data_IF_341663743542
#
_entry.id   IF_341663743542
#
_cell.length_a   1.000
_cell.length_b   1.000
_cell.length_c   1.000
_cell.angle_alpha   90.00
_cell.angle_beta   90.00
_cell.angle_gamma   90.00
#
_symmetry.space_group_name_H-M   'P 1'
#
loop_
_entity.id
_entity.type
_entity.pdbx_description
1 polymer ?
#
# COMPACT_ATOMS: atom_id res chain seq x y z
N UNK A 1 49.19 0.72 42.73
CA UNK A 1 49.52 -0.41 42.57
C UNK A 1 49.88 -0.86 43.97
N UNK A 2 50.20 0.23 45.06
CA UNK A 2 50.18 -0.62 46.62
C UNK A 2 48.99 -0.79 47.13
N UNK A 3 48.10 -0.21 46.86
CA UNK A 3 45.79 -0.45 47.39
C UNK A 3 45.89 -1.99 46.84
N UNK A 4 46.15 -2.49 45.79
CA UNK A 4 45.95 -3.79 45.00
C UNK A 4 47.14 -4.84 45.55
N UNK A 5 48.47 -4.45 45.91
CA UNK A 5 49.12 -5.17 46.84
C UNK A 5 48.39 -5.70 48.46
N UNK A 6 47.90 -4.57 48.97
CA UNK A 6 47.15 -4.98 50.58
C UNK A 6 46.18 -5.11 49.98
N UNK A 7 45.43 -5.03 49.35
CA UNK A 7 43.92 -6.08 48.98
C UNK A 7 44.46 -7.20 49.07
N UNK A 8 45.51 -8.00 48.14
CA UNK A 8 45.64 -9.38 47.91
C UNK A 8 46.35 -9.75 49.21
N UNK A 9 47.33 -9.34 50.00
CA UNK A 9 47.45 -9.45 51.06
C UNK A 9 47.01 -9.49 52.03
N UNK A 10 45.30 -8.86 52.18
CA UNK A 10 44.12 -9.24 52.84
C UNK A 10 43.68 -10.41 52.65
N UNK A 11 43.15 -10.48 51.67
CA UNK A 11 42.76 -11.85 51.17
C UNK A 11 43.71 -13.41 51.28
N UNK A 12 44.89 -13.07 51.89
CA UNK A 12 45.85 -14.23 51.85
C UNK A 12 45.45 -15.29 53.04
N UNK A 13 45.06 -14.05 54.45
CA UNK A 13 44.89 -14.25 55.76
C UNK A 13 43.91 -14.46 55.96
N UNK A 14 42.39 -14.76 55.40
CA UNK A 14 41.11 -15.34 55.15
C UNK A 14 41.02 -16.72 55.57
N UNK A 15 40.62 -17.22 56.29
CA UNK A 15 40.22 -18.67 56.61
C UNK A 15 39.61 -19.50 55.63
N UNK A 16 40.53 -20.70 55.04
CA UNK A 16 40.05 -21.32 54.16
C UNK A 16 38.50 -21.51 53.21
N UNK A 17 37.49 -21.49 54.23
CA UNK A 17 36.35 -21.39 53.63
C UNK A 17 35.83 -20.24 53.27
N UNK A 18 36.27 -19.14 54.04
CA UNK A 18 35.89 -18.00 53.65
C UNK A 18 36.55 -17.54 52.12
N UNK A 19 37.81 -17.62 51.99
CA UNK A 19 38.35 -17.51 50.60
C UNK A 19 37.59 -18.22 49.75
N UNK A 20 37.14 -19.30 49.54
CA UNK A 20 36.24 -19.83 48.62
C UNK A 20 35.04 -19.01 48.69
N UNK A 21 34.38 -18.51 49.27
CA UNK A 21 33.26 -17.98 48.85
C UNK A 21 33.68 -16.84 48.45
N UNK A 22 34.99 -16.25 48.83
CA UNK A 22 35.01 -15.00 48.47
C UNK A 22 35.54 -15.32 46.68
N UNK A 23 36.02 -16.10 46.15
CA UNK A 23 36.48 -16.36 45.30
C UNK A 23 35.18 -16.58 44.30
N UNK A 24 33.79 -17.58 44.43
CA UNK A 24 32.51 -17.67 44.32
C UNK A 24 31.54 -16.57 44.06
N UNK A 25 31.84 -15.57 44.67
CA UNK A 25 31.26 -14.31 44.46
C UNK A 25 31.83 -13.47 43.63
N UNK A 26 33.34 -13.31 43.16
CA UNK A 26 33.92 -12.93 42.67
C UNK A 26 33.92 -13.34 40.82
N UNK A 27 33.14 -14.80 40.88
CA UNK A 27 33.22 -15.26 39.62
C UNK A 27 31.74 -14.73 39.18
N UNK A 28 30.97 -15.03 40.27
CA UNK A 28 29.38 -14.21 39.85
C UNK A 28 29.25 -13.18 39.80
N UNK A 29 29.98 -12.35 40.36
CA UNK A 29 30.16 -10.90 39.99
C UNK A 29 30.63 -10.98 38.29
N UNK A 30 31.72 -10.97 38.22
CA UNK A 30 32.30 -11.29 36.87
C UNK A 30 31.74 -11.72 35.36
N UNK A 31 30.51 -12.13 36.23
CA UNK A 31 29.65 -13.52 35.13
C UNK A 31 28.36 -12.39 34.80
N UNK A 32 28.32 -11.85 35.68
CA UNK A 32 27.07 -10.87 35.87
C UNK A 32 27.27 -9.72 35.13
N UNK A 33 28.78 -9.06 35.44
CA UNK A 33 29.07 -8.42 34.57
C UNK A 33 29.17 -8.31 32.71
N UNK A 34 29.52 -9.13 32.99
CA UNK A 34 29.78 -9.79 31.52
C UNK A 34 28.20 -10.00 30.55
N UNK A 35 27.19 -10.70 31.04
CA UNK A 35 26.10 -10.38 30.83
C UNK A 35 25.15 -9.66 30.62
N UNK A 36 25.48 -8.26 31.47
CA UNK A 36 25.50 -7.36 31.13
C UNK A 36 25.71 -6.49 29.98
N UNK A 37 27.19 -6.26 30.18
CA UNK A 37 27.55 -5.53 28.72
C UNK A 37 27.14 -6.30 27.84
N UNK A 38 27.20 -8.11 27.42
CA UNK A 38 26.94 -8.49 25.90
C UNK A 38 25.20 -7.90 25.69
N UNK A 39 24.51 -8.03 26.76
CA UNK A 39 22.75 -7.64 26.84
C UNK A 39 23.17 -6.10 25.87
N UNK A 40 23.58 -5.40 26.48
CA UNK A 40 23.84 -3.16 25.82
C UNK A 40 24.60 -3.27 24.75
N UNK A 41 25.48 -4.64 24.55
CA UNK A 41 25.49 -4.63 22.83
C UNK A 41 25.09 -5.50 21.80
N UNK A 42 23.84 -6.07 22.35
CA UNK A 42 22.66 -6.76 21.39
C UNK A 42 21.48 -5.94 21.26
N UNK A 43 21.34 -4.89 22.78
CA UNK A 43 20.33 -4.04 22.59
C UNK A 43 20.51 -2.46 21.49
N UNK A 44 22.25 -2.18 21.51
CA UNK A 44 22.30 -1.24 21.14
C UNK A 44 22.41 -1.24 19.71
N UNK A 45 22.72 -2.84 18.95
CA UNK A 45 22.90 -3.40 17.61
C UNK A 45 21.16 -3.43 17.05
N UNK A 46 20.26 -4.09 18.12
CA UNK A 46 18.82 -3.78 17.55
C UNK A 46 18.36 -2.27 17.74
N UNK A 47 18.36 -1.58 18.28
CA UNK A 47 17.74 -0.06 18.52
C UNK A 47 18.50 0.41 17.16
N UNK A 48 19.69 0.48 16.86
CA UNK A 48 20.39 0.80 15.87
C UNK A 48 19.90 0.30 14.23
N UNK A 49 19.40 -0.52 14.31
CA UNK A 49 18.58 -1.82 13.08
C UNK A 49 17.29 -0.85 12.92
N UNK A 50 16.65 -0.98 13.79
CA UNK A 50 15.23 -0.05 13.64
C UNK A 50 15.35 1.40 13.67
N UNK A 51 16.24 1.95 14.29
CA UNK A 51 16.42 3.67 13.75
C UNK A 51 16.65 3.51 12.40
N UNK A 52 17.49 2.74 11.74
CA UNK A 52 17.91 3.08 10.61
C UNK A 52 16.19 2.35 9.58
N UNK A 53 15.59 1.37 10.12
CA UNK A 53 14.08 1.35 9.40
C UNK A 53 13.14 2.05 9.52
N UNK A 54 13.52 3.00 10.74
CA UNK A 54 12.37 4.07 11.10
C UNK A 54 12.41 5.49 10.16
N UNK A 55 13.52 5.47 9.64
CA UNK A 55 13.42 6.68 8.41
C UNK A 55 13.49 6.29 7.05
N UNK A 56 13.59 5.18 6.91
CA UNK A 56 13.39 5.20 5.48
C UNK A 56 11.51 4.65 4.96
N UNK A 57 11.60 5.44 3.96
CA UNK A 57 9.44 5.08 4.18
C UNK A 57 9.32 3.66 3.79
N UNK A 58 8.50 3.35 4.89
CA UNK A 58 7.63 2.06 5.28
C UNK A 58 7.00 1.30 4.01
N UNK A 59 7.66 1.04 2.79
CA UNK A 59 7.34 0.79 1.48
C UNK A 59 7.15 -0.94 1.92
N UNK A 60 6.21 -1.43 1.59
CA UNK A 60 5.82 -2.70 1.81
C UNK A 60 5.96 -2.95 0.37
N UNK A 61 6.94 -3.92 -0.56
CA UNK A 61 6.58 -4.70 -1.41
C UNK A 61 5.82 -5.92 -1.51
N UNK A 62 4.56 -5.87 -2.34
CA UNK A 62 4.37 -7.19 -2.40
C UNK A 62 3.46 -7.88 -3.75
N UNK A 63 3.47 -9.20 -3.94
CA UNK A 63 2.97 -9.50 -5.27
C UNK A 63 1.80 -10.15 -4.80
N UNK A 64 0.39 -10.13 -6.26
CA UNK A 64 -0.96 -10.75 -5.86
C UNK A 64 -1.41 -10.17 -4.62
N UNK A 65 -1.46 -8.67 -4.74
CA UNK A 65 -2.22 -7.76 -4.18
C UNK A 65 -3.67 -7.30 -4.11
N UNK A 66 -4.24 -7.70 -3.30
CA UNK A 66 -5.49 -7.01 -3.36
C UNK A 66 -6.08 -6.06 -2.15
N UNK A 67 -6.80 -5.28 -2.63
CA UNK A 67 -7.42 -4.18 -1.92
C UNK A 67 -8.82 -4.47 -2.28
N UNK A 68 -9.95 -4.31 -1.14
CA UNK A 68 -11.16 -4.19 -0.70
C UNK A 68 -11.98 -3.42 -0.02
N UNK A 69 -12.45 -2.18 -0.34
CA UNK A 69 -13.17 -1.40 0.50
C UNK A 69 -14.31 -1.63 0.19
N UNK A 70 -14.78 -1.88 1.74
CA UNK A 70 -16.92 -1.74 2.27
C UNK A 70 -16.60 -1.16 3.61
N UNK A 71 -17.43 -0.37 3.50
CA UNK A 71 -18.49 0.79 4.57
C UNK A 71 -19.72 0.34 4.47
N UNK A 72 -20.61 0.14 5.79
CA UNK A 72 -21.83 -0.01 5.94
C UNK A 72 -22.40 -1.43 5.59
N UNK A 73 -21.87 -2.19 5.48
CA UNK A 73 -22.29 -3.54 5.00
C UNK A 73 -22.35 -3.89 3.22
N UNK A 74 -21.56 -2.24 2.30
CA UNK A 74 -21.90 -2.66 1.68
C UNK A 74 -20.46 -2.56 0.66
N UNK A 75 -20.32 -2.77 -0.20
CA UNK A 75 -18.65 -3.44 -1.23
C UNK A 75 -18.79 -2.16 -2.12
N UNK A 76 -17.71 -1.66 -1.56
CA UNK A 76 -17.47 0.06 -3.00
C UNK A 76 -16.19 -0.25 -3.92
N UNK A 77 -15.22 -0.75 -3.75
CA UNK A 77 -14.34 -2.05 -4.81
C UNK A 77 -13.38 -2.92 -4.20
N UNK A 78 -13.66 -3.33 -5.08
CA UNK A 78 -12.11 -4.65 -5.48
C UNK A 78 -11.10 -4.56 -6.21
N UNK A 79 -10.03 -4.36 -5.86
CA UNK A 79 -9.16 -4.12 -6.97
C UNK A 79 -7.68 -5.23 -6.80
N UNK A 80 -7.06 -6.06 -7.67
CA UNK A 80 -5.86 -6.69 -7.68
C UNK A 80 -5.24 -5.89 -8.51
N UNK A 81 -3.74 -6.54 -7.96
CA UNK A 81 -2.71 -5.95 -8.66
C UNK A 81 -1.87 -6.84 -8.46
N UNK A 82 -0.77 -7.36 -10.09
CA UNK A 82 0.23 -8.55 -10.15
C UNK A 82 1.08 -7.87 -9.36
N UNK A 83 1.82 -6.80 -8.33
CA UNK A 83 2.39 -6.55 -7.97
C UNK A 83 2.10 -4.97 -7.64
N UNK A 84 2.94 -4.67 -6.41
CA UNK A 84 3.07 -3.22 -5.84
C UNK A 84 3.67 -2.73 -4.77
N UNK A 85 3.26 -1.95 -3.91
CA UNK A 85 3.96 -1.38 -3.06
C UNK A 85 2.80 -0.36 -2.48
N UNK A 86 3.02 -0.38 -1.10
CA UNK A 86 2.12 0.83 -0.52
C UNK A 86 3.18 1.28 1.09
N UNK A 87 3.03 2.71 1.57
CA UNK A 87 3.46 3.50 1.79
C UNK A 87 2.61 3.59 2.96
N UNK A 88 3.39 3.57 4.09
CA UNK A 88 2.02 3.40 5.47
C UNK A 88 2.23 4.94 5.87
N UNK A 89 3.00 5.87 5.52
CA UNK A 89 3.26 7.27 5.93
C UNK A 89 2.54 7.84 5.34
N UNK A 90 2.38 7.67 3.85
CA UNK A 90 1.16 8.44 2.90
C UNK A 90 -0.04 7.73 2.73
N UNK A 91 0.10 6.92 2.72
CA UNK A 91 -1.30 5.97 3.17
C UNK A 91 -1.77 5.63 1.59
N UNK A 92 -0.82 5.57 0.56
CA UNK A 92 -0.81 5.04 -0.75
C UNK A 92 -0.80 3.87 -0.65
N UNK A 93 -1.14 2.99 -1.88
CA UNK A 93 -0.55 1.72 -2.36
C UNK A 93 -0.46 2.70 -3.71
N UNK A 94 0.47 1.77 -4.57
CA UNK A 94 0.88 1.82 -6.13
C UNK A 94 0.68 -0.02 -6.59
N UNK A 95 0.23 0.16 -7.51
CA UNK A 95 0.05 -0.86 -8.02
C UNK A 95 0.35 -1.40 -9.19
N UNK A 96 0.62 -2.31 -10.30
CA UNK A 96 1.15 -2.36 -11.52
C UNK A 96 0.04 -3.85 -12.01
N UNK A 97 -0.24 -3.81 -13.61
CA UNK A 97 -1.00 -4.53 -14.19
C UNK A 97 -2.74 -4.68 -13.05
N UNK A 98 -2.93 -3.68 -12.68
CA UNK A 98 -4.40 -3.47 -12.07
C UNK A 98 -5.69 -4.00 -12.73
N UNK A 99 -6.49 -5.06 -12.37
CA UNK A 99 -7.59 -5.19 -13.06
C UNK A 99 -8.77 -5.42 -11.50
N UNK A 100 -9.96 -4.72 -12.12
CA UNK A 100 -10.70 -4.78 -10.72
C UNK A 100 -12.25 -4.31 -10.81
N UNK A 101 -13.29 -4.22 -9.80
CA UNK A 101 -14.70 -3.94 -10.12
C UNK A 101 -15.06 -2.53 -8.91
N UNK A 102 -15.73 -1.66 -9.64
CA UNK A 102 -16.61 -0.82 -8.89
C UNK A 102 -17.79 -1.51 -8.44
N UNK A 103 -18.43 -0.78 -7.23
CA UNK A 103 -19.84 -1.63 -7.43
C UNK A 103 -20.51 -0.13 -6.56
N UNK A 104 -21.60 -0.62 -6.78
CA UNK A 104 -22.77 0.50 -5.96
C UNK A 104 -24.12 -0.60 -6.00
N UNK A 105 -24.48 -0.42 -4.90
CA UNK A 105 -25.66 -1.25 -4.14
C UNK A 105 -25.64 -2.73 -4.21
N UNK A 106 -24.28 -3.23 -3.81
CA UNK A 106 -23.21 -4.32 -4.06
C UNK A 106 -23.77 -4.85 -5.02
N UNK A 107 -23.32 -4.49 -6.41
CA UNK A 107 -23.79 -4.66 -7.80
C UNK A 107 -22.27 -4.25 -8.18
N UNK A 108 -22.05 -5.26 -9.30
CA UNK A 108 -20.64 -4.79 -10.36
C UNK A 108 -21.06 -2.95 -11.13
N UNK A 109 -21.20 -2.05 -11.45
CA UNK A 109 -21.54 -1.34 -11.68
C UNK A 109 -20.27 -0.64 -12.97
N UNK A 110 -19.11 -0.86 -12.64
CA UNK A 110 -18.14 -0.71 -13.70
C UNK A 110 -16.41 -1.89 -13.79
N UNK A 111 -16.18 -2.92 -14.48
CA UNK A 111 -14.81 -3.29 -14.18
C UNK A 111 -13.95 -2.66 -15.03
N UNK A 112 -12.85 -2.78 -14.43
CA UNK A 112 -11.18 -1.66 -15.18
C UNK A 112 -10.56 -3.12 -15.08
N UNK A 113 -9.34 -2.32 -16.27
CA UNK A 113 -8.04 -2.97 -16.24
C UNK A 113 -7.35 -1.72 -16.49
N UNK A 114 -5.96 -1.59 -15.90
CA UNK A 114 -5.36 -0.74 -15.96
C UNK A 114 -3.40 -1.55 -15.87
N UNK A 115 -2.62 -0.74 -16.62
CA UNK A 115 -1.04 -0.83 -16.68
C UNK A 115 -0.77 -0.29 -15.00
N UNK A 116 -1.23 0.66 -14.45
CA UNK A 116 -1.32 1.41 -13.19
C UNK A 116 -2.03 1.54 -12.57
N UNK A 117 -2.46 1.11 -10.84
CA UNK A 117 -3.45 1.45 -10.41
C UNK A 117 -2.32 2.50 -9.23
N UNK A 118 -3.41 3.65 -8.71
CA UNK A 118 -2.82 4.19 -7.17
C UNK A 118 -4.05 4.36 -6.29
N UNK A 119 -3.83 3.99 -5.04
CA UNK A 119 -5.13 4.00 -3.99
C UNK A 119 -4.92 5.01 -3.12
N UNK A 120 -5.23 6.20 -2.70
CA UNK A 120 -4.47 6.77 -1.92
C UNK A 120 -5.95 6.41 -0.49
N UNK A 121 -5.51 6.11 0.48
CA UNK A 121 -6.61 5.69 1.27
C UNK A 121 -7.20 6.96 2.12
N UNK A 122 -6.35 7.93 2.65
CA UNK A 122 -6.53 9.34 3.06
C UNK A 122 -7.87 9.87 2.32
N UNK A 123 -8.16 9.86 1.35
CA UNK A 123 -9.06 10.66 0.45
C UNK A 123 -10.11 9.63 -0.03
N UNK A 124 -10.03 7.95 -0.56
CA UNK A 124 -11.05 6.91 -0.59
C UNK A 124 -10.99 7.23 -1.89
N UNK A 125 -9.59 7.48 -3.11
CA UNK A 125 -9.68 7.69 -4.28
C UNK A 125 -8.64 6.48 -4.90
N UNK A 126 -9.70 6.10 -5.92
CA UNK A 126 -8.87 5.27 -6.97
C UNK A 126 -8.54 5.97 -8.16
N UNK A 127 -7.12 6.06 -8.67
CA UNK A 127 -6.47 6.30 -9.92
C UNK A 127 -5.96 5.20 -10.60
N UNK A 128 -6.10 5.29 -11.83
CA UNK A 128 -5.79 4.26 -12.77
C UNK A 128 -4.66 5.05 -14.42
N UNK A 129 -3.95 4.57 -14.26
CA UNK A 129 -3.12 5.42 -14.78
C UNK A 129 -2.58 4.16 -16.38
N UNK A 130 -2.64 4.96 -17.42
CA UNK A 130 -1.72 4.24 -18.63
C UNK A 130 -2.46 2.87 -19.24
N UNK A 131 -2.96 2.76 -20.54
CA UNK A 131 -3.90 1.80 -21.46
C UNK A 131 -5.28 1.27 -19.96
N UNK A 132 -6.14 2.89 -19.48
CA UNK A 132 -6.87 2.32 -19.15
C UNK A 132 -8.24 1.89 -19.77
N UNK A 133 -8.85 0.47 -19.95
CA UNK A 133 -9.73 0.14 -19.98
C UNK A 133 -11.14 0.05 -19.14
N UNK A 134 -12.15 0.30 -19.61
CA UNK A 134 -13.40 0.14 -18.78
C UNK A 134 -14.51 -0.39 -19.49
N UNK A 135 -15.66 -1.44 -18.42
CA UNK A 135 -16.71 -1.88 -18.49
C UNK A 135 -17.82 -1.41 -17.81
N UNK A 136 -18.97 -0.77 -18.49
CA UNK A 136 -20.17 -0.38 -17.36
C UNK A 136 -21.02 -1.82 -17.21
N UNK A 137 -21.64 -1.70 -16.59
CA UNK A 137 -22.93 -2.77 -16.80
C UNK A 137 -23.61 -2.71 -17.78
N UNK A 138 -24.08 -1.69 -18.54
CA UNK A 138 -24.85 -1.28 -19.57
C UNK A 138 -24.10 -1.73 -20.82
N UNK A 139 -22.95 -2.69 -20.76
CA UNK A 139 -22.11 -2.72 -21.84
C UNK A 139 -21.55 -1.62 -22.62
N UNK A 140 -21.54 -0.34 -22.10
CA UNK A 140 -20.69 0.26 -22.90
C UNK A 140 -19.26 0.66 -22.29
N UNK A 141 -18.05 0.40 -23.18
CA UNK A 141 -16.51 0.32 -22.64
C UNK A 141 -16.05 1.78 -22.79
N UNK A 142 -15.14 2.11 -21.84
CA UNK A 142 -14.08 3.35 -22.52
C UNK A 142 -12.70 3.07 -22.60
N UNK A 143 -12.11 3.62 -22.99
CA UNK A 143 -10.75 3.57 -22.86
C UNK A 143 -9.94 4.88 -22.70
N UNK A 144 -9.05 5.07 -21.85
CA UNK A 144 -8.38 6.26 -21.98
C UNK A 144 -6.90 6.07 -21.19
N UNK A 145 -6.18 7.26 -21.11
CA UNK A 145 -4.96 7.19 -20.68
C UNK A 145 -4.73 6.96 -18.74
N UNK A 146 -5.94 7.93 -18.39
CA UNK A 146 -6.02 7.93 -16.78
C UNK A 146 -7.51 7.68 -16.46
N UNK A 147 -8.21 7.31 -15.00
CA UNK A 147 -9.32 7.58 -14.75
C UNK A 147 -9.10 7.80 -13.79
N UNK A 148 -9.92 8.85 -12.50
CA UNK A 148 -9.83 9.21 -11.41
C UNK A 148 -11.38 8.85 -10.57
N UNK A 149 -11.70 7.94 -9.77
CA UNK A 149 -12.93 7.40 -9.14
C UNK A 149 -12.34 8.02 -7.61
N UNK A 150 -13.83 8.78 -7.18
CA UNK A 150 -13.41 9.29 -5.57
C UNK A 150 -14.82 9.22 -4.74
N UNK A 151 -15.51 7.82 -5.26
CA UNK A 151 -16.59 7.10 -4.88
C UNK A 151 -17.38 6.96 -5.45
N UNK A 152 -18.54 6.13 -4.85
CA UNK A 152 -19.84 5.68 -5.96
C UNK A 152 -21.15 6.59 -5.84
N UNK A 153 -20.61 7.85 -5.01
CA UNK A 153 -21.73 9.10 -4.97
C UNK A 153 -20.98 10.36 -6.14
N UNK A 154 -19.93 9.96 -6.63
CA UNK A 154 -18.99 10.97 -6.96
C UNK A 154 -19.22 11.04 -8.56
N UNK A 155 -18.83 11.86 -9.13
CA UNK A 155 -18.85 11.39 -11.22
C UNK A 155 -17.29 10.84 -10.96
N UNK A 156 -16.92 9.73 -11.79
CA UNK A 156 -15.90 9.57 -12.35
C UNK A 156 -15.07 10.38 -13.43
N UNK A 157 -14.03 10.57 -13.60
CA UNK A 157 -13.41 11.27 -14.64
C UNK A 157 -12.69 10.56 -15.10
N UNK A 158 -12.51 10.70 -16.51
CA UNK A 158 -11.76 9.79 -17.26
C UNK A 158 -10.84 11.02 -18.51
N UNK A 159 -9.58 10.97 -18.70
CA UNK A 159 -8.92 12.01 -19.17
C UNK A 159 -7.66 10.93 -20.40
N UNK A 160 -7.55 11.77 -21.61
CA UNK A 160 -6.28 11.57 -22.60
C UNK A 160 -6.83 10.12 -23.23
N UNK A 161 -7.06 10.74 -24.90
CA UNK A 161 -7.52 9.55 -25.65
C UNK A 161 -8.34 9.06 -25.56
N UNK A 162 -9.64 9.63 -24.44
CA UNK A 162 -11.48 8.84 -24.45
C UNK A 162 -11.71 8.41 -25.64
N UNK A 163 -11.53 7.23 -25.73
CA UNK A 163 -12.64 6.40 -26.80
C UNK A 163 -13.94 5.62 -25.96
N UNK A 164 -15.24 5.75 -26.24
CA UNK A 164 -16.38 5.59 -25.96
C UNK A 164 -17.14 4.65 -26.82
N UNK A 165 -17.27 3.67 -26.63
CA UNK A 165 -17.98 2.33 -27.89
C UNK A 165 -19.15 2.46 -27.15
N UNK A 166 -20.37 2.35 -27.17
CA UNK A 166 -21.56 1.55 -27.22
C UNK A 166 -22.02 0.84 -28.43
N UNK A 167 -22.19 -0.18 -27.73
CA UNK A 167 -22.97 -1.38 -28.24
C UNK A 167 -21.88 -1.40 -30.03
N UNK A 168 -22.26 -1.95 -31.19
CA UNK A 168 -22.34 -1.46 -32.90
C UNK A 168 -22.67 -0.28 -32.93
N UNK A 169 -23.14 0.95 -31.98
CA UNK A 169 -23.69 1.68 -32.76
C UNK A 169 -23.53 3.23 -32.32
N UNK A 170 -22.21 3.72 -31.75
CA UNK A 170 -21.65 4.58 -31.29
C UNK A 170 -19.94 4.61 -30.97
N UNK A 171 -19.45 5.35 -32.03
CA UNK A 171 -18.15 5.30 -31.23
C UNK A 171 -17.98 7.08 -31.17
N UNK A 172 -17.41 7.37 -29.47
CA UNK A 172 -17.19 8.73 -29.67
C UNK A 172 -15.31 8.66 -29.27
N UNK A 173 -15.15 9.92 -29.24
CA UNK A 173 -13.51 10.08 -29.07
C UNK A 173 -13.53 11.46 -28.57
N UNK A 174 -12.73 11.64 -27.25
CA UNK A 174 -12.75 13.22 -26.86
C UNK A 174 -11.39 13.02 -25.92
N UNK A 175 -11.12 14.63 -25.33
CA UNK A 175 -9.71 14.67 -24.43
C UNK A 175 -10.34 14.20 -23.51
N UNK A 176 -11.93 14.01 -22.64
CA UNK A 176 -12.25 14.04 -20.96
C UNK A 176 -13.71 13.56 -21.25
N UNK A 177 -13.92 12.67 -20.57
CA UNK A 177 -15.49 11.65 -20.23
C UNK A 177 -15.70 12.00 -19.12
N UNK A 178 -16.78 12.38 -18.79
CA UNK A 178 -17.13 12.18 -17.25
C UNK A 178 -18.20 11.59 -17.11
N UNK A 179 -17.98 10.13 -16.03
CA UNK A 179 -19.34 9.60 -16.21
C UNK A 179 -20.02 9.83 -14.88
N UNK A 180 -21.25 9.88 -14.96
CA UNK A 180 -21.86 10.31 -13.86
C UNK A 180 -22.14 8.82 -12.46
N UNK A 181 -21.97 9.60 -11.29
CA UNK A 181 -22.29 8.48 -10.19
C UNK A 181 -23.21 7.50 -10.37
N UNK A 182 -24.23 7.98 -11.22
CA UNK A 182 -25.03 6.65 -11.33
C UNK A 182 -24.77 5.74 -12.20
N UNK A 183 -23.28 5.77 -13.15
CA UNK A 183 -22.96 5.52 -13.89
C UNK A 183 -23.88 5.27 -15.76
N UNK A 184 -25.09 5.88 -15.52
CA UNK A 184 -25.98 6.22 -16.71
C UNK A 184 -25.62 6.74 -17.88
N UNK A 185 -24.99 8.81 -17.80
CA UNK A 185 -24.65 9.38 -18.30
C UNK A 185 -22.92 9.84 -18.37
N UNK A 186 -23.09 9.94 -19.93
CA UNK A 186 -21.53 10.57 -20.00
C UNK A 186 -21.67 12.29 -20.60
N UNK A 187 -20.65 13.08 -19.92
CA UNK A 187 -20.50 14.14 -20.27
C UNK A 187 -18.93 14.20 -20.96
N UNK A 188 -19.09 14.35 -22.37
CA UNK A 188 -18.00 14.59 -23.28
C UNK A 188 -17.31 16.02 -23.11
N UNK A 189 -16.41 16.12 -23.03
CA UNK A 189 -15.44 17.57 -22.94
C UNK A 189 -14.22 17.63 -23.56
N UNK A 190 -13.79 18.86 -24.58
CA UNK A 190 -12.79 19.17 -25.83
C UNK A 190 -13.04 18.54 -26.70
N UNK A 191 -12.01 18.81 -27.41
CA UNK A 191 -12.14 17.90 -28.89
C UNK A 191 -12.61 16.87 -28.85
N UNK A 192 -13.79 16.74 -29.63
CA UNK A 192 -14.89 15.52 -29.70
C UNK A 192 -15.21 15.33 -31.18
N UNK A 193 -15.27 13.99 -31.45
CA UNK A 193 -15.13 13.47 -32.69
C UNK A 193 -16.71 12.19 -32.55
N UNK A 194 -17.85 12.10 -32.91
CA UNK A 194 -18.61 11.05 -32.91
C UNK A 194 -19.17 10.75 -33.93
N UNK A 195 -19.66 9.11 -33.83
CA UNK A 195 -19.74 8.02 -35.19
C UNK A 195 -20.86 7.22 -35.19
N UNK A 196 -21.99 7.91 -34.88
CA UNK A 196 -23.08 7.08 -34.82
C UNK A 196 -23.67 6.23 -36.56
N UNK A 197 -23.53 4.88 -36.10
CA UNK A 197 -23.81 3.63 -36.94
C UNK A 197 -25.59 3.25 -36.95
N UNK A 198 -26.43 3.56 -37.97
CA UNK A 198 -27.26 3.69 -37.70
C UNK A 198 -27.86 2.24 -38.27
N UNK A 199 -28.53 1.56 -37.37
CA UNK A 199 -29.26 0.42 -37.88
C UNK A 199 -29.83 0.20 -39.22
N UNK A 200 -29.04 -0.54 -40.27
CA UNK A 200 -30.07 -0.43 -41.73
C UNK A 200 -31.19 -1.01 -41.32
N UNK A 201 -32.77 -0.06 -41.82
CA UNK A 201 -33.47 -0.79 -41.65
C UNK A 201 -34.01 -2.50 -42.54
N UNK A 202 -34.89 -3.04 -41.92
CA UNK A 202 -35.20 -4.24 -42.47
C UNK A 202 -36.22 -3.69 -42.89
#
# INVERSE_FOLDING_TARGET
>A
MEKFKKFLEKIKNIDKKKRVYFIIAFVFLVVMLWAFLSASFITAKFSREQAKTGQDDQKVDAVGIIITETKDGNKYFEIYGEDGNYNSNERVAVLNNVIGNFYKDNKVSMSFQSSKGTYDEEKGTVTLHENTYIVLENGTSLSANSLVWSGSDKDTIAEGNVKIKKDKDMVALADKCIISAGYDKFKIVGKTQTKIYGKEGN
#
